data_IF_232701041144
#
_entry.id   IF_232701041144
#
_cell.length_a   1.000
_cell.length_b   1.000
_cell.length_c   1.000
_cell.angle_alpha   90.00
_cell.angle_beta   90.00
_cell.angle_gamma   90.00
#
_symmetry.space_group_name_H-M   'P 1'
#
loop_
_entity.id
_entity.type
_entity.pdbx_description
1 polymer ?
#
# COMPACT_ATOMS: atom_id res chain seq x y z
N UNK A 1 4.06 35.37 6.39
CA UNK A 1 3.00 34.42 6.72
C UNK A 1 3.18 33.21 6.66
N UNK A 2 2.06 32.54 7.96
CA UNK A 2 2.46 31.67 8.41
C UNK A 2 1.98 30.27 7.07
N UNK A 3 3.11 29.74 6.64
CA UNK A 3 2.96 28.33 5.65
C UNK A 3 3.01 27.31 6.47
N UNK A 4 2.23 26.22 6.45
CA UNK A 4 2.18 25.09 6.61
C UNK A 4 2.05 23.71 5.75
N UNK A 5 3.37 22.99 5.33
CA UNK A 5 3.02 22.07 5.32
C UNK A 5 2.37 20.97 5.87
N UNK A 6 1.25 19.65 5.54
CA UNK A 6 0.82 19.00 5.87
C UNK A 6 1.01 18.07 5.25
N UNK A 7 1.70 16.63 5.61
CA UNK A 7 2.18 15.71 4.90
C UNK A 7 1.31 14.61 5.39
N UNK A 8 0.57 13.61 4.62
CA UNK A 8 -0.05 12.23 5.57
C UNK A 8 -0.27 11.18 4.17
N UNK A 9 -0.76 10.00 5.13
CA UNK A 9 -1.07 8.93 4.29
C UNK A 9 -2.57 9.12 3.91
N UNK A 10 -2.40 9.33 2.47
CA UNK A 10 -4.13 9.13 1.65
C UNK A 10 -5.23 8.59 2.62
N UNK A 11 -4.81 7.28 2.66
CA UNK A 11 -5.87 6.75 3.59
C UNK A 11 -6.16 6.46 4.92
N UNK A 12 -5.47 7.78 5.73
CA UNK A 12 -5.47 8.12 7.22
C UNK A 12 -6.86 8.87 7.25
N UNK A 13 -7.56 8.53 7.99
CA UNK A 13 -8.85 9.52 8.76
C UNK A 13 -8.35 10.46 9.25
N UNK A 14 -7.35 10.81 10.15
CA UNK A 14 -6.65 11.65 10.62
C UNK A 14 -5.68 13.08 9.60
N UNK A 15 -5.11 12.52 8.87
CA UNK A 15 -4.78 12.93 7.59
C UNK A 15 -5.40 13.75 6.99
N UNK A 16 -7.00 12.96 6.68
CA UNK A 16 -8.12 13.67 5.80
C UNK A 16 -8.70 15.02 6.91
N UNK A 17 -8.66 14.77 8.45
CA UNK A 17 -9.32 15.63 9.27
C UNK A 17 -8.15 16.76 9.23
N UNK A 18 -6.80 16.82 9.58
CA UNK A 18 -6.07 17.60 9.66
C UNK A 18 -5.85 18.72 8.39
N UNK A 19 -6.02 18.09 6.88
CA UNK A 19 -5.93 18.84 6.01
C UNK A 19 -7.88 19.58 5.32
N UNK A 20 -8.84 19.18 5.93
CA UNK A 20 -9.94 19.72 5.84
C UNK A 20 -9.78 21.00 6.77
N UNK A 21 -9.72 21.05 8.38
CA UNK A 21 -8.97 21.97 8.87
C UNK A 21 -8.18 22.68 8.38
N UNK A 22 -7.30 22.57 7.69
CA UNK A 22 -6.40 23.65 7.20
C UNK A 22 -6.98 24.10 5.72
N UNK A 23 -7.50 23.57 5.05
CA UNK A 23 -8.18 24.01 4.49
C UNK A 23 -9.52 25.09 4.35
N UNK A 24 -9.73 24.90 5.70
CA UNK A 24 -10.91 25.74 6.38
C UNK A 24 -10.40 27.23 6.99
N UNK A 25 -9.02 27.28 7.34
CA UNK A 25 -8.29 28.48 7.88
C UNK A 25 -7.87 29.14 7.07
N UNK A 26 -7.33 28.39 5.52
CA UNK A 26 -7.03 29.29 4.52
C UNK A 26 -8.66 29.91 3.77
N UNK A 27 -9.49 28.94 4.16
CA UNK A 27 -10.29 29.81 3.50
C UNK A 27 -10.57 31.43 4.20
N UNK A 28 -10.53 30.99 5.45
CA UNK A 28 -10.66 32.51 6.41
C UNK A 28 -10.12 33.63 6.59
N UNK A 29 -8.54 33.05 6.81
CA UNK A 29 -7.33 33.81 7.15
C UNK A 29 -6.43 33.75 5.76
N UNK A 30 -6.40 35.10 5.38
CA UNK A 30 -5.62 35.38 3.46
C UNK A 30 -4.23 35.44 3.74
N UNK A 31 -3.63 35.27 5.19
CA UNK A 31 -2.40 35.20 5.33
C UNK A 31 -1.83 33.82 5.78
N UNK A 32 -3.07 32.84 5.76
CA UNK A 32 -2.75 31.52 6.15
C UNK A 32 -2.23 30.44 5.01
N UNK A 33 -1.47 30.40 4.52
CA UNK A 33 -1.42 29.64 3.40
C UNK A 33 -0.50 27.97 3.81
N UNK A 34 -1.02 27.07 2.58
CA UNK A 34 -0.78 25.70 2.90
C UNK A 34 -0.20 24.97 1.61
N UNK A 35 0.42 23.51 2.27
CA UNK A 35 0.91 22.76 0.96
C UNK A 35 0.78 21.38 1.55
N UNK A 36 0.07 20.51 0.79
CA UNK A 36 -0.63 19.28 1.29
C UNK A 36 -0.09 17.92 0.25
N UNK A 37 0.44 17.51 1.26
CA UNK A 37 1.03 16.13 0.47
C UNK A 37 0.32 14.70 0.63
N UNK A 38 -0.39 14.77 0.09
CA UNK A 38 -1.40 13.14 0.42
C UNK A 38 -0.78 11.83 -0.61
N UNK A 39 -0.23 11.31 -0.13
CA UNK A 39 0.88 10.20 -0.37
C UNK A 39 0.66 8.75 -0.32
N UNK A 40 0.66 7.92 -0.78
CA UNK A 40 0.38 6.89 -0.52
C UNK A 40 1.02 6.13 0.41
N UNK A 41 0.52 5.22 1.33
CA UNK A 41 1.03 4.53 2.96
C UNK A 41 2.98 4.28 2.49
N UNK A 42 2.94 3.75 1.25
CA UNK A 42 4.98 3.04 1.26
C UNK A 42 5.58 4.73 0.81
N UNK A 43 5.10 5.64 0.07
CA UNK A 43 5.90 7.04 -0.25
C UNK A 43 5.56 8.13 1.39
N UNK A 44 4.60 7.75 1.92
CA UNK A 44 4.47 8.49 3.27
C UNK A 44 5.55 7.88 4.39
N UNK A 45 6.22 6.37 4.09
CA UNK A 45 6.66 5.75 4.96
C UNK A 45 8.22 6.23 4.58
N UNK A 46 8.71 6.27 3.40
CA UNK A 46 9.91 6.93 2.79
C UNK A 46 10.16 7.96 3.44
N UNK A 47 9.03 9.44 2.73
CA UNK A 47 9.01 10.58 3.19
C UNK A 47 9.26 10.72 4.68
N UNK A 48 8.84 9.98 5.55
CA UNK A 48 8.84 10.02 7.05
C UNK A 48 10.58 9.87 7.47
N UNK A 49 11.08 9.00 7.02
CA UNK A 49 12.40 8.59 6.99
C UNK A 49 13.55 9.60 6.60
N UNK A 50 13.23 10.13 5.22
CA UNK A 50 13.80 11.47 4.61
C UNK A 50 13.64 12.27 6.09
N UNK A 51 12.74 12.97 6.20
CA UNK A 51 12.30 13.86 7.11
C UNK A 51 13.07 13.84 8.80
N UNK A 52 12.76 12.35 9.08
CA UNK A 52 13.56 12.07 10.54
C UNK A 52 14.93 11.95 10.24
N UNK A 53 15.68 11.82 9.11
CA UNK A 53 17.05 11.94 9.17
C UNK A 53 17.77 13.43 8.72
N UNK A 54 16.60 14.40 8.20
CA UNK A 54 17.29 15.83 8.12
C UNK A 54 16.76 16.24 9.70
N UNK A 55 15.89 15.90 10.09
CA UNK A 55 15.73 16.83 11.60
C UNK A 55 16.68 16.42 12.72
N UNK A 56 17.33 15.16 12.54
CA UNK A 56 18.52 14.39 13.20
C UNK A 56 17.76 14.38 14.91
N UNK A 57 18.56 15.26 15.58
CA UNK A 57 18.60 14.90 17.00
C UNK A 57 17.53 15.71 17.65
N UNK A 58 16.85 16.91 17.18
CA UNK A 58 16.07 17.77 17.51
C UNK A 58 14.93 17.25 18.53
N UNK A 59 14.96 17.86 20.15
CA UNK A 59 14.38 17.00 20.98
C UNK A 59 12.91 17.48 20.83
N UNK A 60 12.26 18.20 19.90
CA UNK A 60 11.29 18.36 19.48
C UNK A 60 10.64 17.26 17.96
N UNK A 61 11.39 16.96 17.46
CA UNK A 61 11.37 15.48 16.49
C UNK A 61 11.72 14.47 17.27
N UNK A 62 10.73 13.67 18.04
CA UNK A 62 10.51 11.86 18.98
C UNK A 62 10.55 11.53 17.17
N UNK A 63 11.06 10.37 16.75
CA UNK A 63 10.66 9.68 15.77
C UNK A 63 9.47 8.95 15.81
N UNK A 64 8.42 9.70 14.94
CA UNK A 64 7.14 9.75 15.02
C UNK A 64 6.16 8.59 14.45
N UNK A 65 6.02 7.57 14.97
CA UNK A 65 4.98 6.25 14.00
C UNK A 65 3.45 6.99 13.78
N UNK A 66 3.07 8.20 13.66
CA UNK A 66 2.20 8.64 12.97
C UNK A 66 2.27 8.98 11.79
N UNK A 67 0.96 8.98 11.03
CA UNK A 67 0.39 8.79 9.65
C UNK A 67 0.37 10.26 9.24
N UNK A 68 0.70 11.24 9.88
CA UNK A 68 0.42 12.49 9.50
C UNK A 68 1.64 13.26 10.36
N UNK A 69 2.36 14.43 9.53
CA UNK A 69 3.40 15.04 10.16
C UNK A 69 2.87 16.71 8.92
N UNK A 70 3.00 17.39 10.27
CA UNK A 70 2.98 19.11 10.16
C UNK A 70 3.90 19.84 10.45
N UNK A 71 4.38 20.86 9.73
CA UNK A 71 5.81 21.77 9.50
C UNK A 71 4.91 23.24 9.75
N UNK A 72 5.54 23.77 10.39
CA UNK A 72 5.77 25.52 9.21
C UNK A 72 6.67 25.54 8.68
N UNK A 73 6.29 26.35 7.29
CA UNK A 73 7.22 26.17 6.34
C UNK A 73 6.93 25.08 5.02
N UNK A 74 7.44 25.29 4.35
CA UNK A 74 7.43 24.13 2.80
C UNK A 74 8.68 22.89 2.92
N UNK A 75 7.96 21.50 2.27
CA UNK A 75 8.66 20.50 2.75
C UNK A 75 10.62 20.69 2.53
N UNK A 76 10.72 21.03 1.28
CA UNK A 76 12.06 21.13 0.84
C UNK A 76 12.76 22.03 2.15
N UNK A 77 11.99 23.09 3.01
CA UNK A 77 12.89 23.65 3.86
C UNK A 77 11.94 23.50 5.09
N UNK A 78 11.70 22.32 5.69
CA UNK A 78 10.82 22.64 6.96
C UNK A 78 11.43 23.63 7.85
N UNK A 79 10.88 24.71 7.76
CA UNK A 79 10.86 25.84 9.56
C UNK A 79 10.27 24.55 10.75
N UNK A 80 9.72 25.35 11.85
CA UNK A 80 9.19 24.87 12.83
C UNK A 80 8.36 23.41 12.77
N UNK A 81 8.80 22.15 13.11
CA UNK A 81 7.96 21.23 13.42
C UNK A 81 6.91 21.64 14.29
N UNK A 82 5.31 21.13 13.65
CA UNK A 82 4.16 21.03 14.25
C UNK A 82 4.07 20.19 15.48
N UNK A 83 4.39 19.45 14.78
CA UNK A 83 3.69 17.41 15.42
C UNK A 83 2.81 17.17 14.61
N UNK A 84 2.41 16.04 15.20
CA UNK A 84 1.26 14.70 14.37
C UNK A 84 0.03 15.43 14.79
N UNK A 85 -0.82 14.95 13.95
CA UNK A 85 -2.00 15.44 13.33
C UNK A 85 -2.81 15.81 14.78
N UNK A 86 -2.73 15.00 15.81
CA UNK A 86 -3.54 15.64 16.89
C UNK A 86 -2.61 17.06 17.66
N UNK A 87 -1.75 16.92 17.57
CA UNK A 87 -0.93 18.18 17.58
C UNK A 87 -1.23 19.47 16.80
N UNK A 88 -1.11 19.20 15.43
CA UNK A 88 -1.70 20.18 14.59
C UNK A 88 -2.75 20.70 14.95
N UNK A 89 -3.84 19.58 14.98
CA UNK A 89 -5.12 20.08 15.24
C UNK A 89 -5.17 21.15 16.87
N UNK A 90 -4.63 20.67 17.86
CA UNK A 90 -4.30 21.53 19.36
C UNK A 90 -3.79 23.34 18.41
N UNK A 91 -2.39 23.03 17.76
CA UNK A 91 -2.33 24.15 17.25
C UNK A 91 -3.15 24.73 16.67
N UNK A 92 -4.21 24.43 15.31
CA UNK A 92 -4.69 25.00 14.77
C UNK A 92 -6.14 25.65 15.84
N UNK A 93 -6.53 25.50 16.91
CA UNK A 93 -7.45 25.45 18.03
C UNK A 93 -7.03 26.61 18.82
N UNK A 94 -5.30 26.63 19.12
CA UNK A 94 -4.65 27.97 20.22
C UNK A 94 -4.67 28.87 19.08
N UNK A 95 -3.85 28.89 17.41
CA UNK A 95 -3.82 29.92 16.95
C UNK A 95 -4.64 30.49 16.46
N UNK A 96 -6.01 29.85 15.65
CA UNK A 96 -6.80 30.58 15.30
C UNK A 96 -8.34 30.09 16.17
N UNK A 97 -8.29 29.58 17.05
CA UNK A 97 -9.62 29.40 17.59
C UNK A 97 -10.40 28.23 16.92
N UNK A 98 -9.78 27.28 15.88
CA UNK A 98 -10.56 26.26 15.60
C UNK A 98 -10.79 25.24 16.43
N UNK A 99 -12.05 24.26 15.69
CA UNK A 99 -12.68 23.51 16.70
C UNK A 99 -13.66 22.96 16.05
N UNK A 100 -13.52 21.41 15.66
CA UNK A 100 -14.29 20.86 14.89
C UNK A 100 -14.89 19.55 16.01
N UNK A 101 -15.97 20.33 16.68
CA UNK A 101 -17.06 19.21 17.65
C UNK A 101 -17.70 18.52 16.91
N UNK A 102 -18.46 18.49 15.66
CA UNK A 102 -19.42 18.12 15.00
C UNK A 102 -18.78 17.00 14.47
N UNK A 103 -17.75 16.73 14.22
CA UNK A 103 -17.66 15.90 12.69
C UNK A 103 -16.67 14.39 13.33
N UNK A 104 -17.58 13.43 13.16
CA UNK A 104 -17.31 12.21 13.46
C UNK A 104 -16.22 11.63 12.93
N UNK A 105 -14.73 11.23 13.65
CA UNK A 105 -13.79 10.18 13.30
C UNK A 105 -14.00 9.40 12.27
N UNK A 106 -15.34 8.43 11.88
CA UNK A 106 -15.85 7.75 11.01
C UNK A 106 -15.95 8.53 9.87
N UNK A 107 -16.48 9.49 9.99
CA UNK A 107 -16.31 10.40 8.62
C UNK A 107 -15.16 10.60 7.74
N UNK A 108 -14.20 11.15 7.94
CA UNK A 108 -12.72 11.05 7.76
C UNK A 108 -12.35 9.78 7.73
N UNK A 109 -12.54 8.66 8.14
CA UNK A 109 -11.47 7.12 7.59
C UNK A 109 -12.87 7.04 6.37
N UNK A 110 -13.87 7.19 5.94
CA UNK A 110 -14.72 7.27 4.75
C UNK A 110 -14.05 8.34 4.05
N UNK A 111 -14.06 9.52 4.31
CA UNK A 111 -13.01 10.28 3.11
C UNK A 111 -11.82 9.77 2.80
N UNK A 112 -11.19 9.28 3.56
CA UNK A 112 -9.65 8.81 3.23
C UNK A 112 -10.20 7.24 2.07
N UNK A 113 -11.10 6.67 2.30
CA UNK A 113 -11.36 5.49 1.35
C UNK A 113 -11.78 6.26 -0.25
N UNK A 114 -12.32 7.44 0.23
CA UNK A 114 -13.04 7.90 -1.12
C UNK A 114 -11.91 8.53 -1.99
N UNK A 115 -11.09 9.42 -1.00
CA UNK A 115 -10.21 10.04 -1.57
C UNK A 115 -9.08 8.77 -2.42
N UNK A 116 -8.67 8.13 -1.94
CA UNK A 116 -8.09 6.73 -2.62
C UNK A 116 -8.93 6.22 -3.97
N UNK A 117 -10.23 5.79 -3.67
CA UNK A 117 -10.82 5.46 -5.04
C UNK A 117 -10.92 6.46 -6.18
N UNK A 118 -11.30 7.85 -5.88
CA UNK A 118 -10.99 9.09 -6.49
C UNK A 118 -9.77 8.71 -7.55
N UNK A 119 -8.25 8.71 -6.71
CA UNK A 119 -6.52 8.27 -7.43
C UNK A 119 -6.93 7.33 -8.27
N UNK A 120 -7.63 6.33 -7.71
CA UNK A 120 -7.25 5.22 -8.63
C UNK A 120 -8.38 5.27 -9.81
N UNK A 121 -9.19 5.62 -10.07
CA UNK A 121 -10.53 5.72 -11.15
C UNK A 121 -9.34 6.89 -11.91
N UNK A 122 -8.88 8.12 -11.20
CA UNK A 122 -8.56 9.12 -12.33
C UNK A 122 -7.22 8.79 -12.59
N UNK A 123 -6.12 7.67 -11.81
CA UNK A 123 -4.84 7.28 -12.80
C UNK A 123 -5.23 6.61 -14.39
N UNK A 124 -5.91 6.01 -14.42
CA UNK A 124 -5.90 5.74 -15.82
C UNK A 124 -4.78 4.50 -15.60
N UNK A 125 -4.56 4.14 -14.89
CA UNK A 125 -3.87 2.78 -14.28
C UNK A 125 -4.61 1.47 -14.24
N UNK A 126 -4.10 0.50 -14.37
CA UNK A 126 -4.59 -0.96 -13.97
C UNK A 126 -4.35 -1.27 -12.54
N UNK A 127 -5.30 -1.78 -11.85
CA UNK A 127 -5.21 -2.26 -10.17
C UNK A 127 -6.13 -3.62 -10.16
N UNK A 128 -5.12 -4.17 -9.23
CA UNK A 128 -5.93 -5.78 -8.93
C UNK A 128 -6.24 -5.47 -7.05
N UNK A 129 -6.57 -6.43 -6.82
CA UNK A 129 -6.77 -6.90 -5.48
C UNK A 129 -6.31 -8.40 -4.93
N UNK A 130 -5.68 -8.50 -3.93
CA UNK A 130 -5.63 -9.92 -3.22
C UNK A 130 -6.82 -9.90 -2.04
N UNK A 131 -7.56 -10.62 -1.78
CA UNK A 131 -8.19 -10.94 -0.82
C UNK A 131 -8.02 -12.26 -0.10
N UNK A 132 -6.72 -11.45 1.21
CA UNK A 132 -5.91 -12.34 2.06
C UNK A 132 -6.66 -13.91 3.33
N UNK A 133 -6.28 -14.60 3.14
CA UNK A 133 -6.98 -15.69 4.37
C UNK A 133 -6.03 -16.26 5.17
N UNK A 134 -6.30 -16.24 6.07
CA UNK A 134 -5.67 -17.01 7.49
C UNK A 134 -6.78 -17.90 8.14
N UNK A 135 -6.04 -19.22 7.89
CA UNK A 135 -6.82 -20.69 8.47
C UNK A 135 -8.33 -20.02 7.54
N UNK A 136 -8.37 -20.28 6.43
CA UNK A 136 -9.79 -20.05 5.77
C UNK A 136 -10.61 -18.59 6.28
N UNK A 137 -9.98 -18.10 6.62
CA UNK A 137 -10.61 -16.73 7.38
C UNK A 137 -10.30 -15.51 6.76
N UNK A 138 -11.07 -14.60 5.95
CA UNK A 138 -10.58 -13.06 5.59
C UNK A 138 -10.25 -12.31 6.63
N UNK A 139 -8.88 -11.88 6.25
CA UNK A 139 -8.28 -11.22 6.70
C UNK A 139 -7.98 -9.76 6.35
N UNK A 140 -8.84 -9.35 5.27
CA UNK A 140 -8.59 -8.04 4.20
C UNK A 140 -8.11 -8.10 2.90
N UNK A 141 -8.02 -7.26 2.21
CA UNK A 141 -7.37 -6.63 0.93
C UNK A 141 -6.15 -6.02 0.64
N UNK A 142 -5.22 -6.47 -0.05
CA UNK A 142 -4.69 -5.78 -0.74
C UNK A 142 -4.74 -5.32 -1.86
N UNK A 143 -4.53 -4.04 -2.04
CA UNK A 143 -4.50 -3.74 -3.50
C UNK A 143 -3.64 -2.90 -4.24
N UNK A 144 -3.02 -3.66 -5.26
CA UNK A 144 -2.02 -3.21 -5.90
C UNK A 144 -2.15 -2.15 -7.32
N UNK A 145 -1.34 -1.24 -7.65
CA UNK A 145 -1.17 -0.75 -8.50
C UNK A 145 -0.34 -1.57 -9.73
N UNK A 146 -0.55 -1.86 -10.95
CA UNK A 146 0.42 -2.63 -12.06
C UNK A 146 1.40 -1.20 -12.75
N UNK A 147 2.29 -1.50 -13.21
CA UNK A 147 3.20 -0.96 -14.51
C UNK A 147 3.20 -0.88 -15.94
N UNK A 148 1.73 -1.24 -16.43
CA UNK A 148 1.77 -1.47 -17.58
C UNK A 148 2.20 -1.03 -18.50
N UNK A 149 2.61 0.12 -18.72
CA UNK A 149 3.41 0.95 -19.75
C UNK A 149 5.03 0.56 -19.66
N UNK A 150 5.29 0.38 -18.26
CA UNK A 150 6.60 -0.03 -18.36
C UNK A 150 7.27 -1.87 -18.57
N UNK A 151 6.14 -2.34 -18.38
CA UNK A 151 6.57 -3.77 -18.09
C UNK A 151 4.78 -4.25 -19.11
N UNK A 152 4.55 -4.07 -20.16
CA UNK A 152 3.42 -4.77 -20.56
C UNK A 152 3.23 -6.07 -20.53
N UNK A 153 4.46 -6.89 -20.95
CA UNK A 153 4.24 -8.34 -20.64
C UNK A 153 3.79 -9.27 -19.58
N UNK A 154 4.51 -8.48 -18.22
CA UNK A 154 4.91 -8.65 -17.49
C UNK A 154 2.95 -9.09 -16.60
N UNK A 155 2.92 -7.75 -17.00
CA UNK A 155 1.49 -7.56 -16.32
C UNK A 155 0.68 -8.07 -17.08
N UNK A 156 0.29 -8.29 -18.27
CA UNK A 156 -0.64 -9.07 -18.82
C UNK A 156 -0.48 -10.28 -18.58
N UNK A 157 0.84 -10.70 -17.65
CA UNK A 157 0.86 -12.77 -17.33
C UNK A 157 0.06 -12.32 -15.78
N UNK A 158 0.66 -11.16 -15.42
CA UNK A 158 0.02 -11.62 -13.30
C UNK A 158 -1.57 -10.96 -14.07
N UNK A 159 -2.47 -9.97 -14.45
CA UNK A 159 -3.38 -9.84 -14.52
C UNK A 159 -4.34 -10.91 -15.58
N UNK A 160 -3.57 -11.84 -16.05
CA UNK A 160 -4.43 -12.98 -16.91
C UNK A 160 -4.74 -13.81 -15.41
N UNK A 161 -3.69 -14.34 -14.83
CA UNK A 161 -3.81 -15.17 -13.78
C UNK A 161 -4.05 -14.79 -12.67
N UNK A 162 -4.59 -13.14 -12.39
CA UNK A 162 -5.38 -12.53 -11.41
C UNK A 162 -6.93 -12.93 -11.76
N UNK A 163 -7.27 -12.74 -12.83
CA UNK A 163 -8.76 -12.49 -13.59
C UNK A 163 -8.99 -14.17 -14.05
N UNK A 164 -8.14 -15.22 -13.77
CA UNK A 164 -8.48 -16.96 -14.08
C UNK A 164 -8.09 -16.54 -15.41
N UNK A 165 -7.13 -18.06 -15.94
CA UNK A 165 -6.80 -18.26 -17.24
C UNK A 165 -7.36 -19.36 -17.45
N UNK A 166 -7.15 -20.73 -18.45
CA UNK A 166 -7.31 -21.95 -18.92
C UNK A 166 -6.00 -22.79 -18.04
N UNK A 167 -4.95 -21.95 -17.59
CA UNK A 167 -3.85 -23.09 -17.41
C UNK A 167 -3.81 -22.49 -15.62
N UNK A 168 -5.01 -21.98 -14.66
CA UNK A 168 -5.03 -21.52 -13.37
C UNK A 168 -5.13 -20.11 -13.01
N UNK A 169 -5.14 -19.94 -12.13
CA UNK A 169 -5.92 -18.69 -10.90
C UNK A 169 -5.04 -18.19 -9.95
N UNK A 170 -4.74 -17.40 -9.33
CA UNK A 170 -4.27 -16.76 -8.57
C UNK A 170 -5.20 -17.15 -6.61
N UNK A 171 -6.33 -17.14 -7.22
CA UNK A 171 -7.03 -17.45 -6.06
C UNK A 171 -7.06 -19.21 -5.91
N UNK A 172 -7.25 -18.97 -4.53
CA UNK A 172 -6.95 -20.19 -3.70
C UNK A 172 -5.06 -20.75 -3.63
N UNK A 173 -4.15 -19.83 -4.05
CA UNK A 173 -3.08 -20.49 -3.86
C UNK A 173 -2.17 -19.68 -2.63
N UNK A 174 -1.44 -20.11 -2.06
CA UNK A 174 -1.02 -19.99 -0.74
C UNK A 174 0.36 -19.36 -0.99
N UNK A 175 0.17 -18.43 0.41
CA UNK A 175 1.45 -17.71 0.62
C UNK A 175 2.65 -19.06 1.00
N UNK A 176 3.49 -19.04 0.12
CA UNK A 176 4.35 -20.26 0.39
C UNK A 176 5.40 -20.05 0.88
N UNK A 177 6.14 -18.97 1.26
CA UNK A 177 7.02 -18.36 1.48
C UNK A 177 7.10 -17.05 1.75
N UNK A 178 8.07 -16.51 3.09
CA UNK A 178 7.53 -15.03 4.07
C UNK A 178 9.27 -15.13 4.60
N UNK A 179 9.72 -14.20 3.81
CA UNK A 179 11.13 -13.96 4.59
C UNK A 179 11.36 -12.41 5.15
N UNK A 180 11.08 -12.37 6.54
CA UNK A 180 11.36 -11.48 7.05
C UNK A 180 11.68 -10.30 6.73
N UNK A 181 11.75 -8.67 6.63
CA UNK A 181 12.58 -7.64 6.44
C UNK A 181 13.04 -8.18 4.58
N UNK A 182 12.20 -9.02 4.32
CA UNK A 182 12.53 -9.31 2.66
C UNK A 182 11.23 -9.18 1.85
N UNK A 183 10.89 -10.14 1.88
CA UNK A 183 9.60 -10.77 0.85
C UNK A 183 8.36 -11.44 1.04
N UNK A 184 7.49 -11.53 1.18
CA UNK A 184 6.32 -12.04 1.39
C UNK A 184 5.72 -12.84 -0.63
N UNK A 185 5.84 -14.12 -0.89
CA UNK A 185 6.08 -14.85 -1.90
C UNK A 185 4.78 -15.46 -2.27
N UNK A 186 4.33 -16.01 -3.29
CA UNK A 186 2.68 -16.62 -3.53
C UNK A 186 3.21 -17.06 -4.67
N UNK A 187 1.58 -17.33 -5.50
CA UNK A 187 1.83 -17.69 -7.03
C UNK A 187 2.12 -18.92 -7.41
N UNK A 188 2.42 -20.09 -7.00
CA UNK A 188 2.52 -21.26 -7.27
C UNK A 188 1.31 -21.54 -7.93
N UNK A 189 0.73 -21.43 -8.87
CA UNK A 189 -0.89 -21.88 -9.80
C UNK A 189 -0.62 -23.35 -9.83
N UNK A 190 0.46 -24.38 -9.65
CA UNK A 190 0.39 -25.62 -10.02
C UNK A 190 0.66 -26.35 -9.06
N UNK A 191 1.81 -26.41 -7.63
CA UNK A 191 1.95 -26.92 -6.75
C UNK A 191 1.14 -26.39 -5.44
N UNK A 192 1.47 -24.97 -5.60
CA UNK A 192 1.04 -24.43 -4.11
C UNK A 192 2.16 -24.52 -2.87
N UNK A 193 3.52 -24.89 -3.46
CA UNK A 193 4.48 -25.59 -2.92
C UNK A 193 5.73 -24.13 -2.74
N UNK A 194 5.47 -23.49 -3.79
CA UNK A 194 7.24 -22.69 -4.57
C UNK A 194 7.92 -23.05 -5.97
N UNK A 195 7.74 -24.96 -5.58
CA UNK A 195 8.78 -25.13 -6.62
C UNK A 195 8.53 -25.29 -7.93
N UNK A 196 7.46 -25.02 -8.61
CA UNK A 196 6.79 -24.49 -10.05
C UNK A 196 5.81 -23.40 -10.09
N UNK A 197 5.54 -23.09 -11.60
CA UNK A 197 4.79 -21.99 -11.85
C UNK A 197 4.80 -22.74 -13.30
N UNK A 198 4.01 -21.33 -14.14
CA UNK A 198 3.61 -21.78 -15.33
C UNK A 198 3.17 -20.07 -15.95
N UNK A 199 3.47 -19.62 -16.70
CA UNK A 199 3.07 -18.41 -17.55
C UNK A 199 1.98 -18.26 -18.81
N UNK A 200 1.41 -17.67 -19.06
CA UNK A 200 0.38 -17.45 -19.91
C UNK A 200 1.41 -17.69 -21.15
N UNK A 201 2.06 -17.85 -21.30
CA UNK A 201 3.35 -17.61 -22.74
C UNK A 201 3.65 -18.81 -22.86
N UNK A 202 3.99 -19.93 -21.31
CA UNK A 202 4.42 -21.26 -21.55
C UNK A 202 4.91 -21.71 -20.30
N UNK A 203 6.26 -22.37 -20.02
CA UNK A 203 6.76 -22.38 -18.71
C UNK A 203 7.40 -21.18 -18.30
N UNK A 204 7.94 -20.70 -19.11
CA UNK A 204 8.63 -19.47 -18.34
C UNK A 204 8.93 -18.08 -19.52
N UNK A 205 9.11 -16.78 -19.18
CA UNK A 205 9.04 -15.97 -20.31
C UNK A 205 10.57 -14.87 -19.69
N UNK A 206 10.63 -13.90 -20.85
CA UNK A 206 11.80 -13.49 -20.68
C UNK A 206 11.82 -11.95 -19.69
N UNK A 207 12.91 -11.77 -18.95
CA UNK A 207 13.15 -10.24 -17.92
C UNK A 207 12.72 -9.40 -18.95
N UNK A 208 11.59 -8.35 -18.85
CA UNK A 208 11.12 -7.64 -19.97
C UNK A 208 11.96 -5.86 -19.38
N UNK A 209 12.37 -5.56 -18.15
CA UNK A 209 12.58 -4.02 -17.72
C UNK A 209 13.42 -4.31 -16.51
N UNK A 210 14.79 -3.35 -16.15
CA UNK A 210 15.20 -3.45 -14.87
C UNK A 210 15.00 -1.81 -14.34
N UNK A 211 13.80 -1.16 -15.21
CA UNK A 211 14.07 0.37 -14.83
C UNK A 211 13.36 0.45 -13.34
N UNK A 212 12.45 -0.13 -13.12
CA UNK A 212 11.81 -0.10 -11.37
C UNK A 212 12.34 -0.51 -10.69
N UNK A 213 12.88 0.25 -9.38
CA UNK A 213 13.86 -0.43 -8.49
C UNK A 213 13.03 -0.71 -7.49
N UNK A 214 13.64 -1.67 -6.99
CA UNK A 214 13.24 -2.34 -5.31
C UNK A 214 13.77 -1.85 -4.16
N UNK A 215 13.80 -0.66 -4.62
CA UNK A 215 13.76 1.16 -3.31
C UNK A 215 13.07 1.00 -1.81
N UNK A 216 11.90 0.74 -2.09
CA UNK A 216 10.96 0.58 -1.46
C UNK A 216 10.11 -0.32 -0.85
N UNK A 217 9.73 -1.21 0.52
CA UNK A 217 8.71 -1.85 0.89
C UNK A 217 7.01 -1.47 -0.18
N UNK A 218 6.58 -2.85 -0.59
CA UNK A 218 5.25 -2.97 -1.27
C UNK A 218 5.39 -2.96 -2.65
N UNK A 219 6.55 -3.45 -3.19
CA UNK A 219 6.91 -3.73 -4.68
C UNK A 219 6.55 -5.14 -4.86
N UNK A 220 6.09 -5.07 -6.36
CA UNK A 220 5.74 -6.39 -6.73
C UNK A 220 6.78 -6.84 -7.43
N UNK A 221 7.02 -7.81 -7.22
CA UNK A 221 8.59 -8.36 -8.22
C UNK A 221 8.23 -9.43 -8.55
N UNK A 222 8.83 -9.98 -9.61
CA UNK A 222 8.44 -11.62 -10.17
C UNK A 222 9.88 -12.47 -9.76
N UNK A 223 9.35 -13.65 -8.93
CA UNK A 223 10.54 -14.51 -8.78
C UNK A 223 10.73 -15.48 -10.06
N UNK A 224 12.48 -15.69 -9.89
CA UNK A 224 13.30 -16.24 -11.15
C UNK A 224 13.99 -17.11 -10.47
N UNK A 225 14.65 -18.21 -11.46
CA UNK A 225 15.46 -18.94 -11.10
C UNK A 225 16.83 -18.62 -11.66
N UNK A 226 17.30 -17.63 -12.04
CA UNK A 226 17.80 -16.86 -12.95
C UNK A 226 17.30 -16.36 -13.94
N UNK A 227 18.19 -15.71 -14.97
CA UNK A 227 17.87 -14.26 -16.02
C UNK A 227 16.77 -15.66 -16.90
N UNK A 228 15.86 -14.62 -17.16
CA UNK A 228 14.71 -15.33 -18.32
C UNK A 228 13.68 -15.84 -17.72
N UNK A 229 13.67 -16.44 -16.64
CA UNK A 229 12.91 -17.58 -15.83
C UNK A 229 11.81 -17.09 -15.19
N UNK A 230 10.90 -15.81 -15.40
CA UNK A 230 9.59 -15.45 -14.99
C UNK A 230 8.27 -16.27 -14.90
N UNK A 231 7.80 -16.77 -14.54
CA UNK A 231 6.45 -17.94 -14.45
C UNK A 231 5.31 -16.93 -13.65
N UNK A 232 4.79 -17.89 -13.02
CA UNK A 232 3.61 -17.29 -12.27
C UNK A 232 3.84 -16.98 -10.83
N UNK A 233 4.82 -17.47 -10.61
CA UNK A 233 5.22 -17.21 -8.89
C UNK A 233 5.77 -15.20 -8.93
N UNK A 234 5.21 -14.40 -7.51
CA UNK A 234 5.74 -13.15 -7.69
C UNK A 234 5.99 -13.09 -5.92
N UNK A 235 6.43 -12.13 -5.47
CA UNK A 235 6.51 -11.51 -4.37
C UNK A 235 5.98 -10.16 -4.10
N UNK A 236 5.70 -9.71 -3.20
CA UNK A 236 5.57 -8.42 -2.28
C UNK A 236 6.49 -8.06 -1.31
N UNK A 237 7.47 -6.67 -1.98
CA UNK A 237 8.76 -6.42 -0.49
C UNK A 237 7.70 -6.43 0.23
N UNK A 238 9.00 -6.14 1.55
CA UNK A 238 7.92 -5.71 2.99
C UNK A 238 9.38 -4.92 3.73
N UNK A 239 10.57 -4.79 2.92
CA UNK A 239 11.68 -3.54 2.80
C UNK A 239 12.32 -3.44 2.02
N UNK A 240 12.96 -2.54 1.80
CA UNK A 240 14.04 -1.90 0.41
C UNK A 240 14.95 -3.42 0.17
N UNK A 241 14.99 -3.61 -1.31
CA UNK A 241 15.73 -4.95 -1.61
C UNK A 241 16.71 -4.24 -2.81
N UNK A 242 17.42 -3.79 -2.70
CA UNK A 242 18.30 -3.01 -4.01
C UNK A 242 19.19 -4.03 -4.38
N UNK A 243 19.60 -5.13 -4.05
CA UNK A 243 20.21 -6.11 -4.17
C UNK A 243 19.29 -6.97 -5.41
N UNK A 244 18.11 -7.07 -5.52
CA UNK A 244 17.16 -7.70 -6.81
C UNK A 244 17.41 -6.84 -7.91
N UNK A 245 17.63 -5.57 -8.07
CA UNK A 245 17.99 -4.64 -9.24
C UNK A 245 18.64 -5.00 -9.91
N UNK A 246 18.11 -5.31 -11.09
CA UNK A 246 18.54 -5.55 -12.16
C UNK A 246 18.81 -7.29 -12.34
N UNK A 247 18.58 -7.90 -11.22
CA UNK A 247 18.12 -9.53 -11.11
C UNK A 247 16.74 -9.99 -11.79
N UNK A 248 15.76 -9.10 -11.07
CA UNK A 248 14.28 -9.72 -10.88
C UNK A 248 13.05 -8.05 -11.49
N UNK A 249 12.40 -8.59 -12.58
CA UNK A 249 11.93 -7.48 -12.64
C UNK A 249 10.48 -7.08 -11.83
N UNK A 250 10.20 -5.88 -11.11
CA UNK A 250 9.42 -4.74 -10.97
C UNK A 250 8.33 -4.54 -11.22
N UNK A 251 7.17 -4.76 -11.16
CA UNK A 251 5.73 -4.86 -12.07
C UNK A 251 4.61 -4.01 -11.96
N UNK A 252 4.75 -3.78 -10.35
CA UNK A 252 3.68 -3.23 -9.76
C UNK A 252 4.00 -2.34 -8.45
N UNK A 253 3.03 -1.89 -7.37
CA UNK A 253 3.33 -1.77 -6.14
C UNK A 253 2.05 -1.36 -5.58
N UNK A 254 1.50 -1.97 -4.23
CA UNK A 254 1.32 -2.05 -3.38
C UNK A 254 0.10 -0.47 -3.16
N UNK A 255 -0.92 -0.20 -2.98
CA UNK A 255 -1.38 1.32 -2.89
C UNK A 255 -2.39 1.59 -1.45
N UNK A 256 -2.79 -0.23 -1.48
CA UNK A 256 -3.85 -0.30 -0.27
C UNK A 256 -3.05 -1.68 0.58
N UNK A 257 -3.21 -1.48 1.96
CA UNK A 257 -3.01 -3.39 2.51
C UNK A 257 -1.85 -3.26 3.37
N UNK A 258 -0.81 -2.61 3.43
CA UNK A 258 0.74 -2.77 4.04
C UNK A 258 0.23 -3.00 5.28
N UNK A 259 -0.51 -2.32 5.33
CA UNK A 259 -0.75 -2.91 7.38
C UNK A 259 -0.73 -4.50 7.15
N UNK A 260 -1.93 -4.83 6.70
CA UNK A 260 -2.11 -6.39 6.51
C UNK A 260 -1.01 -7.14 6.14
N UNK A 261 0.23 -6.66 4.89
CA UNK A 261 1.17 -7.53 4.57
C UNK A 261 2.15 -7.75 6.15
N UNK A 262 2.15 -6.25 6.62
CA UNK A 262 3.16 -6.56 8.14
C UNK A 262 2.72 -7.59 9.04
N UNK A 263 1.29 -7.82 9.05
CA UNK A 263 0.73 -8.70 10.02
C UNK A 263 1.50 -10.05 9.74
N UNK A 264 0.93 -10.21 7.83
CA UNK A 264 2.03 -11.61 7.76
C UNK A 264 2.96 -11.63 7.70
N UNK A 265 3.92 -10.52 7.58
CA UNK A 265 4.92 -10.77 7.94
C UNK A 265 5.59 -11.32 9.25
N UNK A 266 5.01 -10.97 10.18
CA UNK A 266 4.94 -11.25 11.55
C UNK A 266 4.43 -12.44 11.87
N UNK A 267 4.13 -13.26 11.24
CA UNK A 267 3.53 -14.68 11.33
C UNK A 267 4.43 -15.91 11.91
N UNK A 268 4.03 -16.85 12.63
CA UNK A 268 5.22 -17.68 12.78
C UNK A 268 5.58 -18.77 11.50
N UNK A 269 6.75 -18.46 11.52
CA UNK A 269 7.60 -19.42 10.72
C UNK A 269 7.89 -20.80 10.92
N UNK A 270 8.03 -21.52 9.77
CA UNK A 270 9.08 -22.87 10.33
C UNK A 270 9.84 -22.84 8.42
N UNK A 271 10.99 -22.67 8.43
CA UNK A 271 11.47 -22.73 7.25
C UNK A 271 11.38 -21.39 6.44
N UNK A 272 10.82 -20.44 6.50
CA UNK A 272 10.37 -19.20 6.01
C UNK A 272 8.66 -19.83 5.36
N UNK A 273 8.17 -20.88 5.98
CA UNK A 273 7.05 -21.33 5.29
C UNK A 273 6.44 -20.85 6.40
N UNK A 274 5.01 -20.02 6.28
CA UNK A 274 3.60 -19.53 7.61
C UNK A 274 3.09 -21.26 7.84
N UNK A 275 3.21 -21.05 9.55
CA UNK A 275 3.02 -22.12 10.54
C UNK A 275 1.63 -22.62 9.97
N UNK A 276 0.79 -21.18 10.22
CA UNK A 276 -0.42 -21.31 9.72
C UNK A 276 -0.90 -20.97 8.40
N UNK A 277 -1.65 -21.52 7.78
CA UNK A 277 -2.33 -21.33 6.84
C UNK A 277 -2.56 -20.01 6.16
N UNK A 278 -1.96 -19.60 5.19
CA UNK A 278 -2.63 -17.90 4.76
C UNK A 278 -2.44 -18.67 3.27
N UNK A 279 -3.26 -17.53 2.50
CA UNK A 279 -3.55 -17.94 1.29
C UNK A 279 -4.13 -16.94 0.50
N UNK A 280 -4.31 -16.70 -0.70
CA UNK A 280 -5.28 -15.96 -1.77
C UNK A 280 -6.51 -16.16 -1.87
N UNK A 281 -8.02 -15.87 -0.92
CA UNK A 281 -8.92 -16.70 -0.85
C UNK A 281 -9.82 -16.29 -1.92
N UNK A 282 -9.43 -14.31 -2.78
CA UNK A 282 -10.24 -14.14 -3.79
C UNK A 282 -8.69 -12.94 -4.31
N UNK A 283 -8.93 -12.89 -5.68
CA UNK A 283 -8.34 -12.21 -6.59
C UNK A 283 -9.05 -11.49 -7.33
N UNK A 284 -8.87 -10.62 -8.07
CA UNK A 284 -9.38 -10.03 -9.29
C UNK A 284 -9.14 -8.29 -9.55
N UNK A 285 -9.42 -8.05 -10.87
CA UNK A 285 -9.44 -6.37 -11.17
C UNK A 285 -10.20 -5.84 -10.21
N UNK A 286 -9.42 -4.93 -9.18
CA UNK A 286 -10.15 -3.82 -8.62
C UNK A 286 -10.38 -2.43 -9.43
N UNK A 287 -12.00 -2.58 -9.61
CA UNK A 287 -13.00 -0.97 -9.93
C UNK A 287 -13.32 -0.31 -8.91
N UNK A 288 -12.25 0.58 -9.04
CA UNK A 288 -12.62 1.40 -7.82
C UNK A 288 -14.38 2.18 -7.77
N UNK A 289 -15.30 1.83 -9.09
CA UNK A 289 -16.65 2.44 -9.16
C UNK A 289 -17.73 1.13 -8.84
N UNK A 290 -16.75 -0.26 -8.42
CA UNK A 290 -17.61 -1.38 -8.86
C UNK A 290 -18.33 -1.19 -7.20
N UNK A 291 -19.61 -1.14 -6.75
CA UNK A 291 -20.26 -1.22 -5.43
C UNK A 291 -19.36 -2.72 -4.72
N UNK A 292 -19.79 -2.41 -3.47
CA UNK A 292 -19.03 -4.15 -2.61
C UNK A 292 -20.36 -5.22 -2.86
N UNK A 293 -19.68 -6.20 -3.34
CA UNK A 293 -20.32 -6.87 -3.65
C UNK A 293 -21.36 -7.55 -2.18
N UNK A 294 -22.75 -8.17 -2.36
CA UNK A 294 -23.53 -7.83 -1.26
C UNK A 294 -23.01 -8.95 0.13
N UNK A 295 -23.34 -8.31 1.10
CA UNK A 295 -23.06 -9.15 2.43
C UNK A 295 -23.83 -10.79 2.00
N UNK A 296 -23.17 -11.88 2.03
CA UNK A 296 -23.05 -12.87 2.37
C UNK A 296 -24.33 -13.05 3.25
N UNK A 297 -25.71 -13.54 2.38
CA UNK A 297 -26.98 -13.95 3.35
C UNK A 297 -26.54 -14.83 4.85
N UNK A 298 -27.00 -14.25 5.59
CA UNK A 298 -26.47 -15.06 6.97
C UNK A 298 -26.65 -16.32 6.65
N UNK A 299 -26.53 -17.18 7.53
CA UNK A 299 -26.35 -18.99 7.11
C UNK A 299 -27.79 -19.48 8.10
N UNK A 300 -28.56 -20.04 7.12
CA UNK A 300 -29.76 -20.09 7.16
C UNK A 300 -29.85 -21.18 8.76
N UNK A 301 -30.87 -20.92 9.76
CA UNK A 301 -30.63 -21.70 10.65
C UNK A 301 -30.76 -22.79 10.61
N UNK A 302 -30.15 -23.64 11.50
CA UNK A 302 -30.25 -25.37 11.90
C UNK A 302 -31.82 -25.56 11.47
N UNK A 303 -32.12 -26.70 10.19
CA UNK A 303 -33.17 -27.60 10.43
C UNK A 303 -33.51 -28.19 11.86
#
# INVERSE_FOLDING_TARGET
>A
MPHVTISGKLTDGLFQRCKKAAEFIAEKEPEFTMDVLSLLPTDFEVLSKEICLDMGTDPNYLQHKANVLCFEGVVDKPGTYIGAGRAFMSWLSETYGYSDKKTNAAMYERLAKLHLRHVIKESGHTFVFFEIGVAGRSEGKIICELFDKACPKTVANFKALTEGHDIGCYKDTPVHRIVPQGWIQAGDIKSGNGDKGVSIYGECFADETFIIKHDKPGILGMVNVGPHTNNSQFYITVAPLPWLNGKSVAFGRVVDGMRLLRIIERSALENERPAQGISIIDCGIYNAGAAPPPPAPPPAPPA
#
